data_IF_048806288372
#
_entry.id   IF_048806288372
#
_cell.length_a   1.000
_cell.length_b   1.000
_cell.length_c   1.000
_cell.angle_alpha   90.00
_cell.angle_beta   90.00
_cell.angle_gamma   90.00
#
_symmetry.space_group_name_H-M   'P 1'
#
loop_
_entity.id
_entity.type
_entity.pdbx_description
1 polymer ?
#
# COMPACT_ATOMS: atom_id res chain seq x y z
N UNK A 1 -7.79 -1.36 -2.44
CA UNK A 1 -7.57 -0.74 -0.80
C UNK A 1 -8.48 -0.61 0.20
N UNK A 2 -8.66 0.96 -0.32
CA UNK A 2 -9.44 1.79 0.70
C UNK A 2 -10.55 0.81 0.95
N UNK A 3 -11.49 0.36 -0.07
CA UNK A 3 -12.69 -0.03 0.18
C UNK A 3 -12.76 -1.55 1.27
N UNK A 4 -11.66 -2.26 0.17
CA UNK A 4 -11.42 -3.76 1.01
C UNK A 4 -10.82 -3.23 2.32
N UNK A 5 -10.02 -2.24 3.11
CA UNK A 5 -9.44 -2.51 4.14
C UNK A 5 -10.71 -1.91 4.93
N UNK A 6 -11.67 -1.11 4.46
CA UNK A 6 -13.02 -0.58 5.42
C UNK A 6 -13.76 -1.46 5.56
N UNK A 7 -13.77 -3.08 4.61
CA UNK A 7 -14.57 -3.77 4.97
C UNK A 7 -14.38 -4.87 6.18
N UNK A 8 -12.82 -5.00 5.57
CA UNK A 8 -12.20 -5.47 6.90
C UNK A 8 -12.22 -5.17 8.12
N UNK A 9 -12.51 -3.55 8.20
CA UNK A 9 -12.79 -2.88 10.10
C UNK A 9 -11.24 -2.23 9.73
N UNK A 10 -10.57 -2.05 8.74
CA UNK A 10 -9.31 -1.50 9.36
C UNK A 10 -9.40 0.14 8.89
N UNK A 11 -10.39 0.51 7.97
CA UNK A 11 -10.74 2.18 7.84
C UNK A 11 -11.61 2.54 8.21
N UNK A 12 -12.33 3.73 7.83
CA UNK A 12 -13.51 4.50 8.40
C UNK A 12 -14.44 3.96 7.53
N UNK A 13 -15.55 3.85 7.69
CA UNK A 13 -16.41 2.96 6.98
C UNK A 13 -17.05 4.11 5.53
N UNK A 14 -16.74 5.45 5.73
CA UNK A 14 -17.20 6.38 4.43
C UNK A 14 -16.04 5.72 3.14
N UNK A 15 -15.09 4.57 3.50
CA UNK A 15 -14.76 4.31 2.30
C UNK A 15 -15.48 2.67 2.21
N UNK A 16 -15.94 2.14 2.54
CA UNK A 16 -17.22 1.26 2.55
C UNK A 16 -18.35 1.05 1.33
N UNK A 17 -19.02 3.07 1.60
CA UNK A 17 -20.27 2.88 1.28
C UNK A 17 -19.78 3.09 -0.45
N UNK A 18 -20.49 2.21 -1.02
CA UNK A 18 -20.92 2.35 -2.24
C UNK A 18 -22.01 2.34 -3.08
N UNK A 19 -22.29 2.32 -4.50
CA UNK A 19 -23.67 3.04 -5.07
C UNK A 19 -24.23 1.94 -5.50
N UNK A 20 -25.62 2.07 -5.96
CA UNK A 20 -26.11 0.72 -6.77
C UNK A 20 -25.01 -0.39 -7.63
N UNK A 21 -24.05 0.14 -8.19
CA UNK A 21 -23.14 -0.04 -8.93
C UNK A 21 -21.95 -0.46 -8.50
N UNK A 22 -22.22 -0.49 -7.33
CA UNK A 22 -20.80 -0.92 -6.75
C UNK A 22 -19.40 -0.26 -6.47
N UNK A 23 -19.88 0.75 -6.90
CA UNK A 23 -18.87 1.77 -7.10
C UNK A 23 -18.34 2.98 -5.46
N UNK A 24 -17.49 3.28 -5.03
CA UNK A 24 -17.00 3.81 -3.79
C UNK A 24 -17.01 5.17 -4.36
N UNK A 25 -17.90 6.05 -4.47
CA UNK A 25 -18.52 7.55 -5.22
C UNK A 25 -17.75 8.51 -3.56
N UNK A 26 -18.01 8.32 -2.58
CA UNK A 26 -17.84 8.95 -1.24
C UNK A 26 -16.63 8.78 -1.12
N UNK A 27 -15.52 8.02 -1.39
CA UNK A 27 -14.55 7.83 -0.47
C UNK A 27 -13.45 8.29 -2.28
N UNK A 28 -14.01 7.98 -3.29
CA UNK A 28 -13.23 8.64 -4.45
C UNK A 28 -13.65 10.28 -4.04
N UNK A 29 -14.16 10.77 -4.05
CA UNK A 29 -14.78 11.97 -3.63
C UNK A 29 -13.97 12.88 -2.82
N UNK A 30 -13.52 11.84 -1.37
CA UNK A 30 -12.90 12.15 -0.69
C UNK A 30 -11.32 12.37 -0.63
N UNK A 31 -10.65 11.10 -1.85
CA UNK A 31 -9.57 11.48 -1.95
C UNK A 31 -9.30 12.53 -2.82
N UNK A 32 -10.00 12.86 -3.84
CA UNK A 32 -10.06 13.80 -4.86
C UNK A 32 -10.23 15.57 -3.84
N UNK A 33 -10.99 15.24 -2.71
CA UNK A 33 -10.88 16.60 -2.36
C UNK A 33 -9.41 17.26 -1.92
N UNK A 34 -8.52 16.02 -0.91
CA UNK A 34 -7.58 15.95 -0.08
C UNK A 34 -6.45 16.54 -1.41
N UNK A 35 -6.31 15.16 -2.66
CA UNK A 35 -5.38 15.31 -4.05
C UNK A 35 -5.83 16.80 -4.20
N UNK A 36 -6.50 17.80 -4.84
CA UNK A 36 -6.66 18.63 -5.02
C UNK A 36 -6.09 20.09 -3.96
N UNK A 37 -6.74 20.20 -3.04
CA UNK A 37 -6.01 20.42 -1.77
C UNK A 37 -4.11 20.33 -1.63
N UNK A 38 -3.63 19.39 -2.24
CA UNK A 38 -2.31 19.40 -1.89
C UNK A 38 -1.92 20.06 -3.70
N UNK A 39 -2.70 19.41 -4.44
CA UNK A 39 -2.00 20.03 -5.75
C UNK A 39 -2.04 21.74 -5.53
N UNK A 40 -2.96 22.37 -5.18
CA UNK A 40 -2.85 23.55 -5.07
C UNK A 40 -1.68 24.14 -4.09
N UNK A 41 -1.09 23.00 -3.47
CA UNK A 41 -0.28 23.78 -2.29
C UNK A 41 1.20 23.52 -3.39
N UNK A 42 1.63 22.98 -4.64
CA UNK A 42 2.30 23.08 -5.78
C UNK A 42 3.20 24.62 -5.71
N UNK A 43 2.22 25.55 -5.90
CA UNK A 43 2.49 27.01 -6.34
C UNK A 43 4.10 27.60 -5.22
N UNK A 44 3.97 27.51 -4.21
CA UNK A 44 5.12 27.95 -3.51
C UNK A 44 6.52 26.83 -3.75
N UNK A 45 7.69 27.67 -3.79
CA UNK A 45 8.85 26.83 -3.91
C UNK A 45 9.38 26.00 -2.12
N UNK A 46 8.32 26.46 -1.17
CA UNK A 46 8.86 25.94 0.06
C UNK A 46 7.98 24.67 -0.27
N UNK A 47 6.91 25.21 -0.79
CA UNK A 47 5.43 23.89 -0.64
C UNK A 47 5.89 22.58 -2.09
N UNK A 48 6.70 23.22 -3.03
CA UNK A 48 7.06 22.03 -3.71
C UNK A 48 8.25 21.43 -3.39
N UNK A 49 9.31 21.82 -2.67
CA UNK A 49 9.75 21.20 -1.93
C UNK A 49 9.30 19.97 -1.27
N UNK A 50 8.56 20.08 -0.28
CA UNK A 50 7.77 19.07 0.32
C UNK A 50 7.17 18.51 -0.18
N UNK A 51 6.06 19.24 -1.47
CA UNK A 51 5.51 18.14 -1.94
C UNK A 51 6.45 16.92 -2.72
N UNK A 52 7.81 17.11 -3.21
CA UNK A 52 8.85 16.13 -3.73
C UNK A 52 8.91 15.21 -3.00
N UNK A 53 8.89 15.33 -1.13
CA UNK A 53 9.39 14.58 -0.43
C UNK A 53 7.76 13.66 -0.67
N UNK A 54 6.78 14.04 -0.30
CA UNK A 54 5.31 13.67 0.02
C UNK A 54 5.28 12.32 -1.56
N UNK A 55 5.85 13.12 -2.93
CA UNK A 55 6.11 12.01 -4.13
C UNK A 55 6.75 10.98 -3.66
N UNK A 56 8.01 11.20 -3.26
CA UNK A 56 9.11 10.02 -2.95
C UNK A 56 8.71 9.49 -2.03
N UNK A 57 8.05 9.75 -0.81
CA UNK A 57 7.41 8.98 0.24
C UNK A 57 6.09 8.03 -0.49
N UNK A 58 5.66 8.77 -1.37
CA UNK A 58 4.88 7.81 -1.87
C UNK A 58 5.14 6.93 -2.66
N UNK A 59 6.04 6.92 -2.97
CA UNK A 59 7.11 5.42 -4.38
C UNK A 59 7.30 4.10 -2.86
N UNK A 60 8.01 5.12 -2.08
CA UNK A 60 8.31 4.24 -0.79
C UNK A 60 6.94 3.22 -0.14
N UNK A 61 6.07 4.03 0.36
CA UNK A 61 4.58 3.24 0.61
C UNK A 61 4.33 2.39 -0.41
N UNK A 62 4.13 2.42 -1.67
CA UNK A 62 4.32 1.29 -2.58
C UNK A 62 5.18 0.10 -2.98
N UNK A 63 6.17 0.36 -2.82
CA UNK A 63 7.34 -0.48 -3.14
C UNK A 63 7.26 -1.32 -2.25
N UNK A 64 7.02 -1.24 -0.93
CA UNK A 64 6.75 -2.28 0.51
C UNK A 64 6.29 -3.32 0.08
N UNK A 65 4.88 -2.76 -0.20
CA UNK A 65 3.68 -3.92 -0.32
C UNK A 65 4.00 -4.94 -1.88
N UNK A 66 4.82 -4.53 -2.87
CA UNK A 66 5.24 -5.30 -3.60
C UNK A 66 6.18 -6.09 -3.39
N UNK A 67 6.98 -5.36 -2.88
CA UNK A 67 8.44 -6.69 -2.60
C UNK A 67 7.92 -7.91 -1.58
N UNK A 68 6.75 -7.35 -0.80
CA UNK A 68 6.09 -8.58 -0.10
C UNK A 68 5.45 -9.30 -0.86
N UNK A 69 4.52 -8.61 -1.81
CA UNK A 69 3.86 -9.77 -2.58
C UNK A 69 4.98 -10.90 -3.15
N UNK A 70 5.91 -10.11 -3.93
CA UNK A 70 7.38 -10.71 -4.93
C UNK A 70 7.54 -11.88 -3.80
N UNK A 71 7.70 -11.79 -3.02
CA UNK A 71 8.56 -12.81 -2.04
C UNK A 71 7.55 -13.75 -1.33
N UNK A 72 5.74 -13.26 -1.57
CA UNK A 72 4.83 -14.28 -0.99
C UNK A 72 4.79 -15.17 -2.48
N UNK A 73 4.77 -14.52 -3.85
CA UNK A 73 4.74 -15.63 -4.89
C UNK A 73 4.57 -16.88 -4.64
N UNK A 74 6.64 -17.05 -4.12
CA UNK A 74 6.83 -18.78 -4.19
C UNK A 74 5.84 -19.40 -3.14
N UNK A 75 5.13 -18.88 -2.20
CA UNK A 75 4.68 -19.68 -1.35
C UNK A 75 2.75 -19.75 -1.85
N UNK A 76 2.58 -19.02 -2.49
CA UNK A 76 1.45 -18.87 -3.08
C UNK A 76 1.29 -19.90 -4.62
N UNK A 77 2.37 -19.96 -5.01
CA UNK A 77 2.44 -21.22 -5.98
C UNK A 77 2.04 -22.25 -5.78
N UNK A 78 3.06 -22.32 -4.38
CA UNK A 78 2.86 -24.13 -4.16
C UNK A 78 1.61 -23.98 -4.04
N UNK A 79 0.99 -23.41 -2.59
CA UNK A 79 -0.45 -23.39 -2.07
C UNK A 79 -1.45 -24.13 -3.51
N UNK A 80 -1.20 -23.34 -4.54
CA UNK A 80 -1.91 -23.19 -5.47
C UNK A 80 -1.79 -24.22 -6.35
N UNK A 81 -0.84 -25.16 -5.93
CA UNK A 81 -0.30 -26.39 -6.89
C UNK A 81 0.16 -25.90 -8.88
N UNK A 82 0.69 -25.01 -9.15
CA UNK A 82 1.19 -23.93 -10.21
C UNK A 82 2.33 -25.02 -10.31
N UNK A 83 1.70 -25.53 -11.94
CA UNK A 83 2.91 -26.32 -12.67
C UNK A 83 4.50 -25.53 -12.39
N UNK A 84 5.84 -26.37 -12.14
CA UNK A 84 7.02 -25.68 -12.00
C UNK A 84 7.42 -24.89 -13.44
N UNK A 85 6.89 -25.22 -14.72
CA UNK A 85 7.41 -24.22 -15.94
C UNK A 85 6.73 -22.86 -15.68
N UNK A 86 6.01 -22.94 -15.37
CA UNK A 86 5.01 -21.39 -15.10
C UNK A 86 5.60 -21.04 -14.13
N UNK A 87 5.68 -21.35 -12.84
CA UNK A 87 6.20 -21.21 -11.30
C UNK A 87 7.60 -20.65 -11.98
N UNK A 88 8.42 -21.09 -12.34
CA UNK A 88 9.71 -20.62 -12.77
C UNK A 88 9.55 -19.47 -14.01
N UNK A 89 9.15 -19.29 -14.38
CA UNK A 89 9.10 -17.72 -15.57
C UNK A 89 8.62 -16.91 -14.71
N UNK A 90 7.37 -16.87 -13.95
CA UNK A 90 6.76 -15.87 -12.87
C UNK A 90 7.82 -15.61 -11.74
N UNK A 91 8.30 -16.56 -10.82
CA UNK A 91 9.92 -16.46 -10.13
C UNK A 91 10.86 -15.82 -10.47
N UNK A 92 10.96 -15.79 -11.71
CA UNK A 92 12.03 -14.40 -12.64
C UNK A 92 12.12 -13.70 -12.53
N UNK A 93 10.11 -13.20 -13.18
CA UNK A 93 9.62 -12.08 -13.52
C UNK A 93 9.54 -11.18 -12.05
N UNK A 94 9.26 -12.44 -10.96
CA UNK A 94 9.28 -11.20 -9.49
C UNK A 94 10.41 -11.02 -8.91
N UNK A 95 11.55 -11.55 -9.49
CA UNK A 95 12.90 -11.60 -8.81
C UNK A 95 13.75 -10.30 -9.53
N UNK A 96 13.05 -9.83 -11.11
CA UNK A 96 13.66 -8.69 -11.53
C UNK A 96 12.58 -7.72 -10.92
N UNK A 97 11.46 -7.85 -10.97
CA UNK A 97 10.57 -6.85 -10.45
C UNK A 97 11.17 -6.27 -9.03
N UNK A 98 11.56 -7.67 -7.60
CA UNK A 98 12.15 -6.93 -6.65
C UNK A 98 13.46 -6.38 -6.63
N UNK A 99 14.35 -7.02 -7.90
CA UNK A 99 15.37 -6.04 -7.80
C UNK A 99 15.05 -4.64 -8.64
N UNK A 100 14.24 -4.21 -9.25
CA UNK A 100 13.60 -2.81 -9.84
C UNK A 100 13.10 -1.84 -8.58
N UNK A 101 12.73 -2.72 -7.66
CA UNK A 101 11.43 -2.10 -6.61
C UNK A 101 13.03 -1.65 -6.03
N UNK A 102 13.91 -2.61 -5.60
CA UNK A 102 14.82 -1.83 -4.16
C UNK A 102 15.90 -1.08 -5.26
N UNK A 103 16.78 -1.17 -6.49
CA UNK A 103 16.56 0.20 -7.16
C UNK A 103 16.19 1.48 -7.21
N UNK A 104 14.31 0.99 -7.21
CA UNK A 104 13.45 2.60 -6.91
C UNK A 104 13.55 3.04 -5.54
N UNK A 105 13.83 2.19 -4.28
CA UNK A 105 13.60 2.40 -3.44
C UNK A 105 14.99 3.51 -3.46
N UNK A 106 16.00 2.97 -3.52
CA UNK A 106 17.22 3.58 -3.41
C UNK A 106 17.48 4.71 -3.74
N UNK A 107 17.25 5.07 -4.90
CA UNK A 107 16.71 6.33 -6.29
C UNK A 107 15.34 7.24 -5.02
N UNK A 108 15.24 7.10 -4.24
CA UNK A 108 14.00 8.07 -3.73
C UNK A 108 14.51 8.46 -3.11
N UNK A 109 15.65 8.38 -2.42
CA UNK A 109 16.41 9.10 -1.46
C UNK A 109 16.44 8.80 -0.25
N UNK A 110 17.29 9.25 0.40
CA UNK A 110 17.43 8.95 2.28
C UNK A 110 16.00 9.58 3.02
N UNK A 111 16.08 10.60 2.85
CA UNK A 111 14.66 11.45 3.46
C UNK A 111 13.48 10.69 3.71
N UNK A 112 13.03 10.20 2.02
CA UNK A 112 11.68 9.11 1.77
C UNK A 112 12.13 7.96 2.21
N UNK A 113 13.03 7.13 2.36
CA UNK A 113 13.49 6.28 3.25
C UNK A 113 13.48 6.28 4.86
N UNK A 114 13.34 7.49 5.55
CA UNK A 114 13.41 8.08 6.64
C UNK A 114 11.63 8.03 7.18
N UNK A 115 11.31 8.93 6.22
CA UNK A 115 9.72 8.96 6.76
C UNK A 115 8.73 7.54 6.34
N UNK A 116 9.17 7.05 5.41
CA UNK A 116 8.60 6.03 4.82
C UNK A 116 8.77 4.65 5.72
N UNK A 117 10.26 4.96 6.66
CA UNK A 117 10.24 3.68 7.68
C UNK A 117 9.52 3.93 9.40
N UNK A 118 9.69 5.45 9.26
CA UNK A 118 8.10 5.80 10.55
C UNK A 118 7.37 5.17 10.48
N UNK A 119 6.23 5.36 8.93
CA UNK A 119 4.91 5.68 8.60
C UNK A 119 4.66 4.05 8.64
N UNK A 120 5.23 3.00 8.10
CA UNK A 120 5.95 1.85 8.18
C UNK A 120 5.91 1.17 9.43
N UNK A 121 6.35 1.85 10.12
CA UNK A 121 6.51 1.08 11.89
C UNK A 121 4.94 2.02 12.81
N UNK A 122 4.92 2.95 12.79
CA UNK A 122 3.47 3.57 12.66
C UNK A 122 2.43 2.69 12.43
N UNK A 123 2.68 2.32 11.23
CA UNK A 123 1.00 1.51 10.37
C UNK A 123 1.52 -0.04 11.24
N UNK A 124 2.36 -0.78 11.73
CA UNK A 124 2.43 -1.71 12.33
C UNK A 124 1.85 -1.73 13.98
N UNK A 125 2.38 -0.39 14.53
CA UNK A 125 1.74 -0.07 15.67
C UNK A 125 0.50 -0.24 15.45
N UNK A 126 -0.59 0.77 14.91
CA UNK A 126 -1.83 0.68 14.68
C UNK A 126 -2.50 -0.59 14.54
N UNK A 127 -1.77 -1.05 13.66
CA UNK A 127 -2.33 -2.68 13.33
C UNK A 127 -2.37 -3.44 14.79
N UNK A 128 -1.63 -3.44 15.65
CA UNK A 128 -1.30 -4.37 16.68
C UNK A 128 -2.37 -3.63 17.79
N UNK A 129 -2.66 -2.20 17.61
CA UNK A 129 -4.09 -1.49 18.59
C UNK A 129 -4.87 -2.01 18.09
N UNK A 130 -5.30 -2.56 17.04
CA UNK A 130 -6.69 -2.73 15.92
C UNK A 130 -7.24 -4.42 15.70
N UNK A 131 -5.71 -5.41 15.77
CA UNK A 131 -5.70 -6.31 15.12
C UNK A 131 -6.87 -7.57 16.56
N UNK A 132 -6.59 -6.98 17.65
CA UNK A 132 -7.57 -7.79 18.96
C UNK A 132 -8.87 -7.58 18.74
N UNK A 133 -9.68 -6.46 17.91
CA UNK A 133 -10.71 -6.68 17.56
C UNK A 133 -11.12 -7.55 16.57
N UNK A 134 -10.33 -7.77 15.70
CA UNK A 134 -10.35 -9.00 14.60
C UNK A 134 -9.86 -10.00 14.96
N UNK A 135 -8.67 -10.31 15.11
CA UNK A 135 -8.17 -12.02 15.12
C UNK A 135 -9.25 -12.40 16.28
N UNK A 136 -9.30 -11.95 17.38
CA UNK A 136 -10.17 -12.31 18.62
C UNK A 136 -11.44 -13.06 18.07
N UNK A 137 -12.11 -12.63 17.44
CA UNK A 137 -13.84 -12.54 16.48
C UNK A 137 -13.73 -13.53 15.81
N UNK A 138 -12.95 -14.11 15.24
CA UNK A 138 -12.61 -14.83 14.23
C UNK A 138 -12.27 -16.07 14.94
N UNK A 139 -12.37 -16.62 16.42
CA UNK A 139 -11.91 -17.68 17.14
C UNK A 139 -13.02 -18.55 17.50
N UNK A 140 -14.54 -17.85 17.18
CA UNK A 140 -15.39 -18.68 17.38
C UNK A 140 -16.19 -19.08 16.38
N UNK A 141 -15.83 -19.25 15.06
CA UNK A 141 -16.54 -20.33 14.16
C UNK A 141 -15.60 -22.02 14.27
#
# INVERSE_FOLDING_TARGET
MFKSSSDEGYFPKIFSRVTKVDAPVQGMLTIVIIQSGLALMTISPSLNSQFNVLVNLAVVTNIIPYILSMAALVIIQKVANVPPSKAKVANFVAFVGAMYSFYALYSSGEEAMLYGSIVTFLGWTLYGLVSPRFELKNKHG
#
